data_IF_111882673429
#
_entry.id   IF_111882673429
#
_cell.length_a   1.000
_cell.length_b   1.000
_cell.length_c   1.000
_cell.angle_alpha   90.00
_cell.angle_beta   90.00
_cell.angle_gamma   90.00
#
_symmetry.space_group_name_H-M   'P 1'
#
loop_
_entity.id
_entity.type
_entity.pdbx_description
1 polymer ?
#
# COMPACT_ATOMS: atom_id res chain seq x y z
N UNK A 1 15.34 -1.48 15.65
CA UNK A 1 14.51 0.24 15.45
C UNK A 1 14.44 0.06 16.79
N UNK A 2 14.28 1.00 17.65
CA UNK A 2 13.34 1.15 18.54
C UNK A 2 11.99 1.25 18.62
N UNK A 3 11.20 1.06 19.57
CA UNK A 3 9.81 0.34 19.76
C UNK A 3 8.98 1.88 19.59
N UNK A 4 9.93 3.13 20.37
CA UNK A 4 9.42 4.24 20.84
C UNK A 4 9.31 4.65 18.78
N UNK A 5 10.38 4.69 18.20
CA UNK A 5 10.54 4.97 16.67
C UNK A 5 9.37 4.68 16.12
N UNK A 6 9.92 3.34 16.01
CA UNK A 6 8.49 2.83 15.09
C UNK A 6 6.86 3.17 15.60
N UNK A 7 6.78 3.27 16.66
CA UNK A 7 5.16 3.26 17.02
C UNK A 7 4.89 4.75 16.16
N UNK A 8 5.92 6.10 16.76
CA UNK A 8 5.94 7.58 16.25
C UNK A 8 5.76 7.21 14.27
N UNK A 9 6.92 6.04 13.67
CA UNK A 9 6.76 6.43 12.25
C UNK A 9 5.07 5.72 11.63
N UNK A 10 4.44 4.83 12.43
CA UNK A 10 3.36 4.17 12.24
C UNK A 10 2.04 5.03 12.00
N UNK A 11 2.06 6.08 13.52
CA UNK A 11 1.00 7.25 13.05
C UNK A 11 1.32 7.97 13.05
N UNK A 12 2.32 8.75 12.04
CA UNK A 12 3.00 9.75 11.26
C UNK A 12 2.11 9.20 9.78
N UNK A 13 2.44 7.70 9.55
CA UNK A 13 2.06 7.41 8.38
C UNK A 13 0.66 7.04 8.18
N UNK A 14 -0.11 6.74 9.30
CA UNK A 14 -1.85 6.89 9.32
C UNK A 14 -2.04 7.97 9.55
N UNK A 15 -1.22 9.41 9.92
CA UNK A 15 -2.16 10.56 9.99
C UNK A 15 -2.12 11.15 8.59
N UNK A 16 -1.31 11.07 7.56
CA UNK A 16 -1.06 10.90 6.49
C UNK A 16 -1.84 10.31 5.31
N UNK A 17 -2.60 9.36 5.55
CA UNK A 17 -3.59 8.39 5.09
C UNK A 17 -4.78 8.88 5.31
N UNK A 18 -4.88 8.84 6.45
CA UNK A 18 -6.32 9.60 6.76
C UNK A 18 -6.36 11.10 6.14
N UNK A 19 -5.39 12.13 5.99
CA UNK A 19 -5.64 13.40 5.76
C UNK A 19 -5.63 13.08 4.06
N UNK A 20 -4.77 11.94 3.13
CA UNK A 20 -5.08 11.86 2.18
C UNK A 20 -6.79 11.15 1.38
N UNK A 21 -7.12 10.75 2.45
CA UNK A 21 -8.61 10.05 2.57
C UNK A 21 -9.48 11.60 2.17
N UNK A 22 -9.25 12.30 3.63
CA UNK A 22 -10.37 13.42 3.85
C UNK A 22 -10.19 14.10 2.80
N UNK A 23 -9.38 14.57 2.00
CA UNK A 23 -8.91 15.10 1.00
C UNK A 23 -10.19 15.06 -0.53
N UNK A 24 -10.04 13.56 -0.72
CA UNK A 24 -10.62 12.98 -1.29
C UNK A 24 -12.05 12.74 -0.90
N UNK A 25 -12.78 12.39 -0.26
CA UNK A 25 -14.03 12.46 0.43
C UNK A 25 -14.52 13.88 0.30
N UNK A 26 -13.78 15.32 0.42
CA UNK A 26 -14.05 16.92 0.71
C UNK A 26 -14.08 17.25 -0.18
N UNK A 27 -13.35 17.11 -1.23
CA UNK A 27 -12.97 17.70 -2.89
C UNK A 27 -14.06 17.94 -3.91
N UNK A 28 -14.62 19.15 -3.97
CA UNK A 28 -15.60 19.60 -4.76
C UNK A 28 -14.43 19.59 -6.37
N UNK A 29 -14.63 18.74 -7.11
CA UNK A 29 -13.58 18.38 -7.93
C UNK A 29 -12.89 19.11 -9.03
N UNK A 30 -13.68 20.37 -9.04
CA UNK A 30 -12.53 21.61 -9.45
C UNK A 30 -11.74 22.11 -8.93
N UNK A 31 -11.88 22.43 -7.68
CA UNK A 31 -10.98 23.32 -6.63
C UNK A 31 -9.77 22.85 -6.31
N UNK A 32 -10.08 21.03 -5.61
CA UNK A 32 -9.11 20.63 -5.14
C UNK A 32 -7.90 19.80 -5.25
N UNK A 33 -8.16 19.87 -7.17
CA UNK A 33 -7.22 18.72 -7.57
C UNK A 33 -5.88 18.71 -7.39
N UNK A 34 -5.38 19.93 -7.34
CA UNK A 34 -3.51 20.20 -7.46
C UNK A 34 -3.20 19.55 -5.67
N UNK A 35 -4.19 20.15 -4.49
CA UNK A 35 -4.09 19.36 -3.41
C UNK A 35 -3.91 18.42 -3.23
N UNK A 36 -4.66 17.30 -4.13
CA UNK A 36 -5.23 16.06 -3.82
C UNK A 36 -4.31 15.05 -4.53
N UNK A 37 -3.32 15.80 -5.58
CA UNK A 37 -2.08 15.16 -6.80
C UNK A 37 -1.05 15.01 -6.15
N UNK A 38 -1.06 16.44 -4.28
CA UNK A 38 0.44 16.68 -3.74
C UNK A 38 0.31 15.46 -2.64
N UNK A 39 -0.83 14.59 -2.51
CA UNK A 39 -0.95 13.56 -1.59
C UNK A 39 -1.04 12.27 -2.17
N UNK A 40 -1.37 12.19 -3.11
CA UNK A 40 -1.45 10.49 -4.25
C UNK A 40 -0.25 10.20 -4.87
N UNK A 41 0.73 11.48 -5.65
CA UNK A 41 2.15 10.95 -5.84
C UNK A 41 2.65 10.14 -5.02
N UNK A 42 3.35 10.51 -3.97
CA UNK A 42 3.52 10.14 -2.92
C UNK A 42 3.19 8.39 -2.18
N UNK A 43 2.19 7.95 -2.81
CA UNK A 43 1.23 6.91 -2.41
C UNK A 43 1.56 6.11 -3.78
N UNK A 44 1.74 6.60 -4.69
CA UNK A 44 1.92 6.22 -6.07
C UNK A 44 3.27 5.57 -5.90
N UNK A 45 4.01 6.46 -6.41
CA UNK A 45 5.61 6.23 -5.80
C UNK A 45 6.24 5.28 -4.61
N UNK A 46 5.47 5.23 -3.61
CA UNK A 46 5.59 4.14 -2.48
C UNK A 46 5.10 2.85 -2.72
N UNK A 47 4.04 2.49 -3.42
CA UNK A 47 3.35 1.42 -4.01
C UNK A 47 4.29 0.69 -5.31
N UNK A 48 5.02 1.92 -5.71
CA UNK A 48 6.04 1.47 -7.04
C UNK A 48 7.43 0.30 -6.38
N UNK A 49 7.99 1.11 -5.53
CA UNK A 49 9.03 0.73 -4.56
C UNK A 49 9.26 -0.52 -3.65
N UNK A 50 7.60 -0.63 -2.74
CA UNK A 50 7.32 -1.43 -2.07
C UNK A 50 7.58 -2.54 -3.12
N UNK A 51 6.83 -2.48 -4.51
CA UNK A 51 6.40 -3.44 -5.31
C UNK A 51 7.81 -3.98 -6.17
N UNK A 52 8.81 -2.72 -6.48
CA UNK A 52 9.76 -3.12 -7.14
C UNK A 52 11.22 -4.07 -5.95
N UNK A 53 11.14 -3.66 -4.56
CA UNK A 53 11.63 -4.73 -3.56
C UNK A 53 10.87 -6.09 -3.26
N UNK A 54 9.57 -6.53 -3.28
CA UNK A 54 9.03 -7.27 -3.16
C UNK A 54 8.69 -8.34 -5.25
N UNK A 55 9.84 -7.68 -5.91
CA UNK A 55 9.64 -8.06 -7.33
C UNK A 55 9.95 -10.09 -7.18
N UNK A 56 9.40 -10.44 -8.38
CA UNK A 56 8.91 -11.50 -8.99
C UNK A 56 10.32 -12.03 -8.81
N UNK A 57 10.71 -13.22 -7.86
CA UNK A 57 12.26 -14.38 -7.69
C UNK A 57 11.86 -15.76 -8.84
N UNK A 58 12.11 -16.44 -8.57
CA UNK A 58 12.59 -17.59 -9.39
C UNK A 58 11.11 -18.33 -8.80
N UNK A 59 10.25 -18.94 -9.78
CA UNK A 59 9.19 -19.24 -9.61
C UNK A 59 7.77 -18.33 -9.41
N UNK A 60 7.93 -17.35 -9.58
CA UNK A 60 6.58 -16.53 -9.35
C UNK A 60 6.88 -16.10 -7.38
N UNK A 61 7.71 -16.44 -6.76
CA UNK A 61 8.03 -16.30 -5.00
C UNK A 61 8.59 -14.87 -5.05
N UNK A 62 8.22 -14.16 -3.77
CA UNK A 62 8.57 -13.02 -3.85
C UNK A 62 9.98 -12.67 -3.19
N UNK A 63 11.11 -12.05 -3.96
CA UNK A 63 12.71 -12.06 -3.74
C UNK A 63 13.03 -11.81 -2.38
N UNK A 64 12.16 -10.65 -1.88
CA UNK A 64 12.45 -10.54 -0.65
C UNK A 64 12.16 -11.44 0.42
N UNK A 65 10.92 -12.20 0.43
CA UNK A 65 10.23 -12.50 1.38
C UNK A 65 11.13 -13.85 1.40
N UNK A 66 11.33 -14.18 0.28
CA UNK A 66 12.16 -15.72 0.57
C UNK A 66 13.36 -15.52 1.02
N UNK A 67 14.30 -14.26 0.76
CA UNK A 67 15.48 -14.44 1.93
C UNK A 67 15.36 -14.07 3.47
N UNK A 68 14.20 -14.31 3.96
CA UNK A 68 13.72 -13.66 5.27
C UNK A 68 13.56 -15.01 5.59
N UNK A 69 14.01 -16.18 5.57
CA UNK A 69 13.81 -17.30 5.97
C UNK A 69 12.52 -17.66 6.45
N UNK A 70 11.32 -17.68 5.43
CA UNK A 70 9.68 -17.66 6.10
C UNK A 70 9.61 -19.42 5.66
N UNK A 71 9.13 -20.29 6.60
CA UNK A 71 9.08 -21.88 6.41
C UNK A 71 8.51 -21.85 4.90
N UNK A 72 8.98 -23.03 4.36
CA UNK A 72 8.71 -23.24 3.01
C UNK A 72 6.81 -24.09 2.78
N UNK A 73 6.23 -23.96 4.27
CA UNK A 73 4.82 -24.30 4.28
C UNK A 73 3.88 -23.49 3.42
N UNK A 74 4.33 -21.90 3.24
CA UNK A 74 3.17 -21.01 3.01
C UNK A 74 3.39 -21.47 1.32
N UNK A 75 2.93 -21.72 0.51
CA UNK A 75 2.90 -22.07 -0.57
C UNK A 75 1.94 -20.86 -1.07
N UNK A 76 1.89 -19.73 -0.48
CA UNK A 76 1.12 -18.42 -1.34
C UNK A 76 1.74 -18.01 -2.49
N UNK A 77 1.27 -18.05 -3.60
CA UNK A 77 1.60 -17.69 -5.25
C UNK A 77 1.69 -15.71 -4.53
N UNK A 78 1.59 -15.24 -3.89
CA UNK A 78 2.08 -13.97 -3.75
C UNK A 78 2.18 -13.34 -2.25
N UNK A 79 3.08 -13.11 -2.03
CA UNK A 79 3.66 -12.11 -0.69
C UNK A 79 2.28 -11.01 -0.01
N UNK A 80 2.16 -11.20 0.95
CA UNK A 80 1.21 -9.56 1.72
C UNK A 80 0.98 -8.39 0.95
N UNK A 81 2.55 -8.35 0.88
CA UNK A 81 2.58 -7.16 -0.30
C UNK A 81 1.97 -7.02 -1.53
N UNK A 82 2.16 -7.97 -2.47
CA UNK A 82 1.27 -8.35 -3.67
C UNK A 82 -0.16 -8.44 -3.42
N UNK A 83 -0.40 -9.06 -2.11
CA UNK A 83 -2.07 -9.60 -2.19
C UNK A 83 -2.81 -8.40 -2.02
N UNK A 84 -2.09 -7.17 -1.01
CA UNK A 84 -2.48 -5.93 -0.73
C UNK A 84 -2.95 -5.58 -2.10
N UNK A 85 -1.96 -5.05 -2.94
CA UNK A 85 -1.98 -4.99 -3.65
C UNK A 85 -2.72 -4.88 -5.34
N UNK A 86 -2.62 -6.26 -4.93
CA UNK A 86 -4.18 -6.94 -5.95
C UNK A 86 -5.20 -6.44 -5.43
N UNK A 87 -5.26 -6.61 -3.79
CA UNK A 87 -6.82 -5.97 -3.43
C UNK A 87 -7.59 -4.40 -3.75
N UNK A 88 -6.57 -4.08 -3.30
CA UNK A 88 -7.21 -2.32 -3.31
C UNK A 88 -6.76 -1.55 -4.46
N UNK A 89 -5.44 -1.94 -5.59
CA UNK A 89 -5.54 -1.37 -7.02
C UNK A 89 -6.14 -1.95 -8.02
N UNK A 90 -5.81 -3.79 -8.01
CA UNK A 90 -6.13 -3.88 -9.20
C UNK A 90 -7.77 -4.76 -9.18
N UNK A 91 -8.22 -5.78 -8.20
CA UNK A 91 -9.30 -5.94 -7.51
C UNK A 91 -10.53 -5.36 -7.33
N UNK A 92 -10.43 -3.62 -7.64
CA UNK A 92 -11.44 -2.87 -7.39
C UNK A 92 -11.59 -2.57 -5.94
N UNK A 93 -11.97 -1.36 -5.26
CA UNK A 93 -12.60 -0.56 -4.27
C UNK A 93 -13.92 -1.68 -3.92
N UNK A 94 -14.66 -2.16 -3.06
CA UNK A 94 -15.78 -2.52 -2.91
C UNK A 94 -16.74 -1.26 -3.21
N UNK A 95 -17.15 -0.87 -4.41
CA UNK A 95 -18.02 0.26 -4.61
C UNK A 95 -19.21 -0.61 -4.04
N UNK A 96 -19.81 0.40 -2.81
CA UNK A 96 -20.94 -0.01 -2.27
C UNK A 96 -21.90 -0.40 -2.75
N UNK A 97 -22.89 -1.73 -2.77
CA UNK A 97 -23.85 -2.24 -3.54
C UNK A 97 -24.31 -2.09 -2.35
N UNK A 98 -25.37 -1.58 -2.36
CA UNK A 98 -26.62 -1.02 -0.87
C UNK A 98 -27.44 -2.22 -1.65
N UNK A 99 -27.45 -3.33 -0.71
CA UNK A 99 -28.98 -3.64 -0.59
C UNK A 99 -29.41 -3.62 0.74
#
# INVERSE_FOLDING_TARGET
>A
MDERLSRVLRERVEAYLREAERMLRAADPGAAWPTVRVRLLPLATAWRSLLTQHGSGARGRCRHCDRAFRPWRSQRPLCSVWRTAHAYLVGGWPSGGGQ
#
